data_IF_640787869793
#
_entry.id   IF_640787869793
#
_cell.length_a   1.000
_cell.length_b   1.000
_cell.length_c   1.000
_cell.angle_alpha   90.00
_cell.angle_beta   90.00
_cell.angle_gamma   90.00
#
_symmetry.space_group_name_H-M   'P 1'
#
loop_
_entity.id
_entity.type
_entity.pdbx_description
1 polymer ?
#
# COMPACT_ATOMS: atom_id res chain seq x y z
N UNK A 1 -19.70 -1.91 23.70
CA UNK A 1 -18.76 -2.23 23.24
C UNK A 1 -18.34 -3.18 22.07
N UNK A 2 -18.62 -3.34 20.76
CA UNK A 2 -18.58 -4.25 20.10
C UNK A 2 -17.06 -4.34 19.50
N UNK A 3 -16.62 -5.62 19.85
CA UNK A 3 -15.01 -5.70 20.36
C UNK A 3 -15.15 -5.98 18.52
N UNK A 4 -14.60 -5.17 17.58
CA UNK A 4 -14.25 -5.78 15.92
C UNK A 4 -13.46 -7.06 16.26
N UNK A 5 -13.95 -8.01 15.32
CA UNK A 5 -13.43 -9.23 15.43
C UNK A 5 -11.90 -9.03 14.76
N UNK A 6 -10.83 -9.34 15.52
CA UNK A 6 -9.37 -9.11 14.95
C UNK A 6 -9.36 -9.70 13.83
N UNK A 7 -9.79 -10.71 13.23
CA UNK A 7 -9.14 -11.76 12.01
C UNK A 7 -10.25 -11.42 11.05
N UNK A 8 -11.35 -9.69 11.06
CA UNK A 8 -12.09 -9.66 10.41
C UNK A 8 -11.94 -8.01 10.22
N UNK A 9 -11.35 -7.26 10.77
CA UNK A 9 -10.61 -5.82 10.27
C UNK A 9 -9.20 -6.00 11.55
N UNK A 10 -8.05 -6.17 11.35
CA UNK A 10 -7.18 -5.88 12.11
C UNK A 10 -6.52 -4.93 13.16
N UNK A 11 -6.60 -3.98 11.84
CA UNK A 11 -6.58 -2.21 11.67
C UNK A 11 -7.23 -1.74 12.96
N UNK A 12 -8.71 -1.64 12.61
CA UNK A 12 -9.66 -1.47 13.56
C UNK A 12 -9.35 -1.65 14.74
N UNK A 13 -9.38 -3.31 15.24
CA UNK A 13 -9.46 -4.10 16.42
C UNK A 13 -7.93 -3.56 17.08
N UNK A 14 -6.90 -3.47 16.22
CA UNK A 14 -5.76 -2.79 16.93
C UNK A 14 -6.30 -1.47 17.68
N UNK A 15 -7.28 -0.14 16.94
CA UNK A 15 -7.15 0.80 17.44
C UNK A 15 -8.27 0.65 18.31
N UNK A 16 -8.81 0.05 18.54
CA UNK A 16 -9.89 -0.60 19.57
C UNK A 16 -9.41 -0.95 20.77
N UNK A 17 -8.43 -1.63 20.48
CA UNK A 17 -7.22 -2.17 21.79
C UNK A 17 -6.54 -0.78 22.12
N UNK A 18 -6.43 -0.01 21.22
CA UNK A 18 -5.42 1.18 22.01
C UNK A 18 -6.37 2.26 22.76
N UNK A 19 -7.42 2.25 22.36
CA UNK A 19 -8.95 3.07 23.18
C UNK A 19 -8.92 2.57 24.22
N UNK A 20 -9.01 0.84 24.31
CA UNK A 20 -9.52 0.16 25.54
C UNK A 20 -8.36 0.38 26.72
N UNK A 21 -6.81 0.39 26.42
CA UNK A 21 -5.77 1.03 26.98
C UNK A 21 -5.82 2.19 27.97
N UNK A 22 -6.23 2.93 26.89
CA UNK A 22 -6.21 4.64 27.10
C UNK A 22 -7.38 4.83 28.48
N UNK A 23 -8.71 4.05 28.45
CA UNK A 23 -9.74 3.97 29.33
C UNK A 23 -9.37 3.10 30.27
N UNK A 24 -8.18 2.19 30.58
CA UNK A 24 -7.79 1.95 32.15
C UNK A 24 -7.42 3.03 33.08
N UNK A 25 -7.55 2.81 34.16
CA UNK A 25 -7.67 3.57 35.22
C UNK A 25 -6.24 3.14 35.87
N UNK A 26 -5.41 4.21 36.33
CA UNK A 26 -3.48 3.85 36.53
C UNK A 26 -3.93 2.78 38.04
N UNK A 27 -4.95 2.83 38.42
CA UNK A 27 -4.89 1.98 40.12
C UNK A 27 -5.28 0.45 39.98
N UNK A 28 -5.95 0.40 38.72
CA UNK A 28 -5.71 -1.40 38.20
C UNK A 28 -4.59 -1.37 37.15
N UNK A 29 -3.75 -0.85 37.05
CA UNK A 29 -1.84 -0.95 36.36
C UNK A 29 -1.23 -1.46 37.17
N UNK A 30 -0.23 -2.43 36.77
CA UNK A 30 0.85 -2.49 37.78
C UNK A 30 1.81 -1.35 38.05
N UNK A 31 2.72 -1.28 39.00
CA UNK A 31 3.57 -0.30 39.02
C UNK A 31 4.42 -0.20 38.17
N UNK A 32 4.48 0.81 37.24
CA UNK A 32 5.56 1.37 36.26
C UNK A 32 5.20 0.69 34.59
N UNK A 33 3.69 0.25 35.10
CA UNK A 33 3.09 0.07 33.53
C UNK A 33 2.22 1.62 33.45
N UNK A 34 2.71 1.61 31.80
CA UNK A 34 1.87 2.88 31.29
C UNK A 34 0.97 2.24 30.27
N UNK A 35 0.21 2.41 30.86
CA UNK A 35 -1.08 1.52 29.27
C UNK A 35 -1.00 2.90 28.17
N UNK A 36 -0.94 3.93 28.26
CA UNK A 36 -1.07 5.21 27.27
C UNK A 36 -0.13 4.93 26.29
N UNK A 37 1.37 4.79 27.11
CA UNK A 37 2.50 4.34 26.00
C UNK A 37 1.89 3.00 25.15
N UNK A 38 1.70 1.91 25.98
CA UNK A 38 1.65 0.85 24.68
C UNK A 38 0.06 1.21 23.79
N UNK A 39 -0.62 1.53 24.14
CA UNK A 39 -1.56 2.22 22.95
C UNK A 39 -1.06 2.93 22.17
N UNK A 40 -0.13 3.72 22.65
CA UNK A 40 0.57 4.58 21.04
C UNK A 40 1.49 3.37 20.29
N UNK A 41 2.34 2.45 20.79
CA UNK A 41 3.11 1.39 20.26
C UNK A 41 2.39 0.77 19.07
N UNK A 42 1.06 0.23 20.17
CA UNK A 42 0.38 -0.80 18.58
C UNK A 42 -0.77 0.23 17.91
N UNK A 43 -0.72 1.65 18.05
CA UNK A 43 -1.20 2.52 16.50
C UNK A 43 0.14 2.78 15.97
N UNK A 44 1.09 3.13 16.66
CA UNK A 44 2.55 3.23 15.57
C UNK A 44 3.07 1.78 14.94
N UNK A 45 2.87 0.64 15.28
CA UNK A 45 2.50 -0.57 14.44
C UNK A 45 1.63 -0.88 13.94
N UNK A 46 0.64 -0.33 14.08
CA UNK A 46 -0.73 -0.45 12.75
C UNK A 46 -0.37 0.40 11.83
N UNK A 47 0.41 1.95 12.14
CA UNK A 47 0.41 2.87 10.99
C UNK A 47 1.80 2.35 10.04
N UNK A 48 3.00 1.79 10.80
CA UNK A 48 3.83 1.09 10.47
C UNK A 48 3.57 0.22 9.37
N UNK A 49 2.89 -1.03 9.60
CA UNK A 49 2.52 -1.83 8.25
C UNK A 49 1.56 -1.77 7.33
N UNK A 50 0.89 -0.24 7.63
CA UNK A 50 0.17 -0.06 6.83
C UNK A 50 1.19 0.73 5.16
N UNK A 51 1.85 1.67 6.17
CA UNK A 51 2.80 2.57 5.44
C UNK A 51 3.69 1.44 4.55
N UNK A 52 4.07 0.28 5.09
CA UNK A 52 5.21 -0.42 4.67
C UNK A 52 4.09 -1.11 3.55
N UNK A 53 2.87 -1.30 3.51
CA UNK A 53 2.37 -2.34 2.17
C UNK A 53 2.41 -1.03 1.28
N UNK A 54 1.87 0.01 1.48
CA UNK A 54 1.78 1.47 0.31
C UNK A 54 2.73 1.53 0.04
N UNK A 55 4.30 1.40 0.53
CA UNK A 55 5.50 1.46 0.06
C UNK A 55 5.88 0.36 -0.60
N UNK A 56 5.11 -0.62 -0.88
CA UNK A 56 5.63 -1.91 -1.56
C UNK A 56 4.60 -1.46 -3.13
N UNK A 57 3.08 -0.94 -2.50
CA UNK A 57 2.33 -0.75 -3.76
C UNK A 57 2.64 0.23 -4.48
N UNK A 58 3.61 1.24 -4.49
CA UNK A 58 4.04 2.15 -4.76
C UNK A 58 5.29 1.82 -5.69
N UNK A 59 6.43 0.94 -5.31
CA UNK A 59 7.14 0.35 -5.86
C UNK A 59 6.86 -0.37 -6.87
N UNK A 60 6.09 -1.43 -6.69
CA UNK A 60 5.42 -1.89 -7.89
C UNK A 60 4.69 -1.42 -8.75
N UNK A 61 4.34 0.13 -8.55
CA UNK A 61 3.34 0.90 -9.57
C UNK A 61 4.06 1.26 -10.53
N UNK A 62 5.68 1.88 -9.67
CA UNK A 62 6.34 2.61 -10.41
C UNK A 62 7.27 1.62 -11.62
N UNK A 63 7.23 0.57 -10.90
CA UNK A 63 8.21 -0.57 -12.04
C UNK A 63 7.31 -0.78 -13.23
N UNK A 64 5.57 -1.48 -12.82
CA UNK A 64 4.87 -1.34 -13.59
C UNK A 64 4.72 0.15 -14.60
N UNK A 65 4.70 1.44 -14.22
CA UNK A 65 5.12 2.48 -15.24
C UNK A 65 6.61 2.70 -16.30
N UNK A 66 7.28 2.18 -15.25
CA UNK A 66 8.75 2.01 -16.24
C UNK A 66 8.63 1.32 -17.41
N UNK A 67 8.12 -0.05 -17.06
CA UNK A 67 8.06 -0.89 -17.96
C UNK A 67 6.83 -0.91 -18.94
N UNK A 68 5.88 -0.08 -18.73
CA UNK A 68 4.72 0.41 -19.91
C UNK A 68 5.29 1.59 -21.16
N UNK A 69 6.30 2.34 -20.00
CA UNK A 69 6.49 3.96 -20.44
C UNK A 69 7.91 3.48 -21.75
N UNK A 70 9.02 2.83 -20.80
CA UNK A 70 10.16 2.61 -21.43
C UNK A 70 10.30 1.21 -22.19
N UNK A 71 9.69 0.11 -22.36
CA UNK A 71 9.87 -1.15 -21.80
C UNK A 71 11.06 -1.56 -21.29
N UNK A 72 11.00 -1.01 -20.21
CA UNK A 72 12.52 -1.52 -19.72
C UNK A 72 12.32 -2.55 -18.59
N UNK A 73 12.17 -4.29 -19.54
CA UNK A 73 12.13 -5.32 -19.41
C UNK A 73 12.86 -5.50 -17.79
N UNK A 74 14.03 -5.24 -17.28
CA UNK A 74 14.73 -4.69 -16.14
C UNK A 74 13.71 -4.47 -14.81
N UNK A 75 12.49 -3.76 -15.43
CA UNK A 75 11.39 -3.61 -14.31
C UNK A 75 10.81 -5.28 -13.66
N UNK A 76 10.53 -5.95 -14.75
CA UNK A 76 9.91 -6.99 -14.21
C UNK A 76 10.15 -7.78 -13.11
N UNK A 77 11.87 -7.36 -12.72
CA UNK A 77 12.51 -8.31 -11.36
C UNK A 77 12.09 -7.51 -10.47
N UNK A 78 12.28 -6.03 -10.50
CA UNK A 78 12.00 -5.21 -9.58
C UNK A 78 10.10 -5.22 -9.38
N UNK A 79 9.45 -5.29 -9.91
CA UNK A 79 8.25 -5.78 -9.48
C UNK A 79 7.38 -6.88 -8.97
N UNK A 80 8.69 -8.08 -9.32
CA UNK A 80 8.49 -9.29 -8.50
C UNK A 80 8.90 -9.83 -7.39
N UNK A 81 10.28 -8.43 -7.14
CA UNK A 81 10.50 -8.28 -5.19
C UNK A 81 9.87 -7.70 -4.60
N UNK A 82 8.90 -6.54 -5.21
CA UNK A 82 7.93 -5.56 -4.44
C UNK A 82 6.35 -6.13 -4.18
N UNK A 83 6.18 -7.41 -5.00
CA UNK A 83 4.81 -8.27 -5.03
C UNK A 83 5.20 -9.71 -3.90
N UNK A 84 6.89 -9.92 -4.07
CA UNK A 84 6.56 -10.83 -3.30
C UNK A 84 7.04 -10.22 -1.44
N UNK A 85 7.75 -8.39 -1.33
CA UNK A 85 7.84 -8.19 -0.30
C UNK A 85 6.19 -7.97 0.15
N UNK A 86 5.55 -7.20 -0.31
CA UNK A 86 4.23 -7.09 -0.03
C UNK A 86 3.28 -8.14 0.40
N UNK A 87 3.65 -9.53 -0.53
CA UNK A 87 2.97 -10.75 0.02
C UNK A 87 3.30 -10.86 1.46
N UNK A 88 4.71 -10.72 2.15
CA UNK A 88 5.16 -10.72 3.66
C UNK A 88 4.54 -10.12 4.64
N UNK A 89 3.90 -8.50 3.79
CA UNK A 89 3.22 -7.70 4.85
C UNK A 89 1.87 -7.86 4.87
N UNK A 90 1.32 -8.11 3.69
CA UNK A 90 0.02 -8.26 3.37
C UNK A 90 -1.04 -8.75 4.53
N UNK A 91 -2.32 -7.79 4.42
CA UNK A 91 -3.20 -8.39 4.83
C UNK A 91 -4.75 -7.93 4.15
N UNK A 92 -5.76 -8.91 3.74
CA UNK A 92 -6.69 -8.36 3.41
C UNK A 92 -7.81 -7.25 3.73
N UNK A 93 -7.62 -6.97 4.82
CA UNK A 93 -8.00 -6.30 5.80
C UNK A 93 -7.41 -4.56 5.33
N UNK A 94 -6.08 -4.77 5.20
CA UNK A 94 -5.35 -3.53 4.61
C UNK A 94 -6.10 -2.51 3.28
N UNK A 95 -6.80 -3.39 2.36
CA UNK A 95 -7.76 -2.73 1.52
C UNK A 95 -8.66 -1.73 2.07
N UNK A 96 -8.96 -1.45 2.76
CA UNK A 96 -9.64 -0.34 3.49
C UNK A 96 -8.95 0.75 3.71
N UNK A 97 -7.52 0.98 4.31
CA UNK A 97 -6.91 1.70 5.17
C UNK A 97 -5.83 2.14 4.41
N UNK A 98 -5.74 1.40 2.49
CA UNK A 98 -4.98 2.13 1.66
C UNK A 98 -5.35 2.84 0.59
N UNK A 99 -4.60 4.16 0.37
CA UNK A 99 -5.12 4.84 -0.48
C UNK A 99 -4.45 5.02 -2.31
N UNK A 100 -5.11 3.90 -3.65
CA UNK A 100 -4.37 4.07 -4.46
C UNK A 100 -4.47 5.56 -4.96
N UNK A 101 -5.05 6.39 -5.10
CA UNK A 101 -4.69 7.59 -5.27
C UNK A 101 -3.66 8.33 -5.03
N UNK A 102 -3.58 8.44 -3.49
CA UNK A 102 -2.51 9.09 -3.20
C UNK A 102 -1.09 8.38 -3.42
N UNK A 103 -1.39 6.83 -3.45
CA UNK A 103 0.23 5.88 -3.63
C UNK A 103 0.73 6.74 -5.59
N UNK A 104 -0.60 6.42 -6.27
CA UNK A 104 -0.40 6.99 -7.62
C UNK A 104 0.06 8.47 -8.46
N UNK A 105 -0.10 9.04 -6.74
CA UNK A 105 0.29 10.71 -7.27
C UNK A 105 1.94 10.74 -6.72
N UNK A 106 2.08 10.29 -5.75
CA UNK A 106 3.16 9.75 -5.49
C UNK A 106 4.00 9.07 -6.92
N UNK A 107 3.79 8.21 -7.12
CA UNK A 107 4.61 7.22 -8.47
C UNK A 107 4.40 8.29 -9.62
N UNK A 108 3.62 9.36 -9.92
CA UNK A 108 3.06 10.36 -10.86
C UNK A 108 4.43 11.05 -10.59
N UNK A 109 4.87 11.43 -9.85
CA UNK A 109 6.30 12.59 -9.34
C UNK A 109 7.14 11.57 -9.42
N UNK A 110 7.32 10.57 -8.75
CA UNK A 110 8.84 9.91 -9.01
C UNK A 110 8.94 9.05 -10.25
N UNK A 111 7.50 8.85 -11.28
CA UNK A 111 8.30 8.91 -12.67
C UNK A 111 8.35 10.14 -13.62
N UNK A 112 8.04 11.15 -13.14
CA UNK A 112 7.82 12.25 -13.70
C UNK A 112 9.89 12.87 -13.59
N UNK A 113 10.09 12.77 -12.27
CA UNK A 113 11.71 12.63 -11.88
C UNK A 113 12.62 12.24 -12.84
N UNK A 114 11.97 11.09 -13.25
CA UNK A 114 13.36 10.55 -14.52
C UNK A 114 13.27 10.66 -15.92
N UNK A 115 12.51 11.12 -15.91
CA UNK A 115 12.24 11.78 -17.61
C UNK A 115 11.06 13.18 -17.95
N UNK A 116 11.16 14.30 -17.02
CA UNK A 116 9.70 15.56 -17.09
C UNK A 116 9.09 15.40 -18.31
N UNK A 117 9.70 14.82 -19.41
CA UNK A 117 8.95 15.16 -21.01
C UNK A 117 8.27 13.92 -21.47
N UNK A 118 8.17 12.64 -21.16
CA UNK A 118 7.92 11.70 -21.62
C UNK A 118 6.68 11.25 -21.52
N UNK A 119 6.54 11.30 -20.57
CA UNK A 119 5.54 10.38 -20.23
C UNK A 119 4.07 11.48 -19.71
N UNK A 120 2.67 11.49 -20.27
CA UNK A 120 1.34 12.34 -20.01
C UNK A 120 0.82 10.72 -18.91
N UNK A 121 1.01 10.91 -17.57
CA UNK A 121 0.75 9.53 -16.94
C UNK A 121 -1.49 10.35 -16.76
N UNK A 122 -1.79 8.81 -16.31
CA UNK A 122 -3.29 9.44 -16.05
C UNK A 122 -3.60 10.22 -14.75
N UNK A 123 -4.50 11.22 -14.87
CA UNK A 123 -4.36 12.01 -13.34
C UNK A 123 -5.16 10.95 -11.88
N UNK A 124 -6.01 9.81 -12.46
CA UNK A 124 -6.86 9.04 -11.69
C UNK A 124 -5.77 7.63 -11.74
N UNK A 125 -5.90 6.80 -10.60
CA UNK A 125 -5.27 5.56 -10.61
C UNK A 125 -5.81 4.32 -11.68
N UNK A 126 -5.35 4.40 -12.46
CA UNK A 126 -6.30 3.28 -13.11
C UNK A 126 -5.71 1.82 -13.21
N UNK A 127 -5.25 1.47 -11.73
CA UNK A 127 -4.90 0.33 -11.36
C UNK A 127 -6.23 0.13 -10.10
N UNK A 128 -6.54 -1.07 -9.80
CA UNK A 128 -7.53 -1.50 -8.71
C UNK A 128 -6.46 -2.33 -7.53
N UNK A 129 -6.90 -2.16 -6.35
CA UNK A 129 -6.80 -2.55 -5.45
C UNK A 129 -6.27 -4.12 -5.49
N UNK A 130 -7.55 -4.90 -6.25
CA UNK A 130 -7.56 -6.37 -6.40
C UNK A 130 -6.18 -6.62 -7.65
N UNK A 131 -5.87 -5.45 -8.40
CA UNK A 131 -4.75 -6.41 -9.11
C UNK A 131 -3.40 -5.80 -8.45
N UNK A 132 -3.14 -5.44 -7.32
CA UNK A 132 -2.28 -4.99 -6.88
C UNK A 132 -2.03 -6.10 -5.36
N UNK A 133 -3.08 -6.91 -5.19
CA UNK A 133 -3.17 -7.52 -3.80
C UNK A 133 -1.93 -8.82 -4.08
N UNK A 134 -1.60 -9.20 -3.56
CA UNK A 134 -0.32 -10.19 -3.65
C UNK A 134 -1.27 -11.65 -3.61
N UNK A 135 -1.43 -12.78 -4.66
CA UNK A 135 -1.72 -14.15 -4.78
C UNK A 135 -2.22 -14.80 -3.84
N UNK A 136 -3.26 -14.64 -3.59
CA UNK A 136 -4.29 -15.46 -2.87
C UNK A 136 -5.60 -15.16 -3.46
N UNK A 137 -6.10 -14.25 -4.16
CA UNK A 137 -7.63 -14.37 -4.86
C UNK A 137 -7.56 -13.83 -6.51
N UNK A 138 -6.57 -13.21 -7.05
CA UNK A 138 -6.60 -13.18 -8.65
C UNK A 138 -5.32 -12.83 -8.80
N UNK A 139 -4.79 -13.94 -9.76
CA UNK A 139 -3.13 -13.91 -10.03
C UNK A 139 -2.74 -12.36 -10.65
N UNK A 140 -1.31 -12.47 -10.35
CA UNK A 140 -1.20 -10.74 -10.42
C UNK A 140 -0.92 -10.98 -11.78
N UNK A 141 -1.70 -10.20 -12.70
CA UNK A 141 -1.67 -9.96 -14.12
C UNK A 141 -1.01 -8.63 -14.25
N UNK A 142 0.32 -9.15 -14.70
CA UNK A 142 1.29 -7.85 -15.15
C UNK A 142 1.00 -7.40 -16.08
N UNK A 143 0.56 -8.39 -17.10
CA UNK A 143 0.14 -7.75 -18.84
C UNK A 143 -1.18 -7.12 -18.91
N UNK A 144 -2.42 -7.51 -18.33
CA UNK A 144 -3.44 -6.99 -17.84
C UNK A 144 -3.35 -5.34 -17.06
N UNK A 145 -2.40 -5.26 -16.35
CA UNK A 145 -1.95 -3.74 -15.52
C UNK A 145 -1.13 -2.80 -16.62
N UNK A 146 -0.78 -4.21 -17.33
CA UNK A 146 0.39 -2.75 -17.96
C UNK A 146 -0.29 -1.78 -18.77
N UNK A 147 -1.44 -3.39 -20.13
CA UNK A 147 -2.24 -2.74 -20.59
C UNK A 147 -3.66 -1.68 -20.36
N UNK A 148 -4.04 -1.40 -18.86
CA UNK A 148 -4.53 -0.69 -18.47
C UNK A 148 -4.00 0.53 -18.17
N UNK A 149 -2.62 0.65 -17.68
CA UNK A 149 -1.88 1.97 -17.70
C UNK A 149 -1.80 2.60 -19.23
N UNK A 150 -1.47 1.88 -19.85
CA UNK A 150 -1.68 2.16 -21.38
C UNK A 150 -2.83 2.89 -22.07
N UNK A 151 -3.92 2.01 -21.68
CA UNK A 151 -5.18 2.50 -21.87
C UNK A 151 -5.86 3.79 -21.58
N UNK A 152 -5.47 3.96 -20.56
CA UNK A 152 -5.76 5.41 -19.61
C UNK A 152 -4.80 6.29 -20.09
N UNK A 153 -4.49 6.12 -20.65
CA UNK A 153 -4.00 7.66 -21.75
C UNK A 153 -1.94 7.80 -21.53
N UNK A 154 -0.99 6.59 -21.19
CA UNK A 154 0.18 6.65 -21.26
C UNK A 154 0.94 6.80 -22.82
N UNK A 155 0.66 8.46 -23.19
CA UNK A 155 1.12 8.33 -24.50
C UNK A 155 2.73 8.61 -24.20
N UNK A 156 3.25 7.93 -24.92
CA UNK A 156 4.93 8.01 -25.34
C UNK A 156 4.63 8.91 -26.00
N UNK A 157 5.38 9.87 -25.82
CA UNK A 157 5.80 11.49 -26.09
C UNK A 157 7.18 10.54 -26.90
N UNK A 158 6.73 10.68 -28.88
CA UNK A 158 7.91 10.74 -29.46
C UNK A 158 9.02 11.87 -29.05
N UNK A 159 9.87 11.85 -28.52
CA UNK A 159 11.03 12.68 -28.84
C UNK A 159 11.88 12.86 -30.21
#
# INVERSE_FOLDING_TARGET
>A
MTSTDRDADWVEWCRDQAALLRRLPASACPAGFDPGALAQEIEDGVTLKIDQAAGWIFRAMLALVKLAAYDDRGQIQRMDFAQSQLALVWRPEFRRHLDLEDIWLRVREAAGQFRPTALDLPRSCPIVMEDMAPWDAVAFDLRGMEEKVLRAGLSRRSG
#
